data_IF_031712958128
#
_entry.id   IF_031712958128
#
_cell.length_a   1.000
_cell.length_b   1.000
_cell.length_c   1.000
_cell.angle_alpha   90.00
_cell.angle_beta   90.00
_cell.angle_gamma   90.00
#
_symmetry.space_group_name_H-M   'P 1'
#
loop_
_entity.id
_entity.type
_entity.pdbx_description
1 polymer ?
#
# COMPACT_ATOMS: atom_id res chain seq x y z
N UNK A 1 2.88 5.97 -2.08
CA UNK A 1 4.54 6.40 -3.05
C UNK A 1 3.96 6.23 -4.60
N UNK A 2 4.97 7.49 -4.95
CA UNK A 2 4.54 8.00 -6.03
C UNK A 2 5.21 7.31 -7.50
N UNK A 3 4.53 6.78 -8.71
CA UNK A 3 5.73 6.57 -9.69
C UNK A 3 6.17 7.62 -10.19
N UNK A 4 6.98 7.22 -10.25
CA UNK A 4 8.48 8.50 -10.46
C UNK A 4 9.45 7.59 -10.55
N UNK A 5 10.31 8.39 -12.14
CA UNK A 5 11.58 7.55 -12.74
C UNK A 5 12.82 7.74 -11.38
N UNK A 6 12.97 8.98 -10.51
CA UNK A 6 13.95 8.63 -9.86
C UNK A 6 13.28 8.04 -8.78
N UNK A 7 12.30 7.24 -8.14
CA UNK A 7 12.24 6.26 -7.55
C UNK A 7 12.37 5.08 -7.50
N UNK A 8 12.14 4.96 -9.09
CA UNK A 8 12.09 3.53 -9.53
C UNK A 8 13.75 3.45 -9.87
N UNK A 9 14.67 4.36 -10.28
CA UNK A 9 15.71 4.24 -9.95
C UNK A 9 17.05 3.87 -8.71
N UNK A 10 16.18 4.51 -8.08
CA UNK A 10 17.34 4.77 -6.60
C UNK A 10 16.81 3.47 -5.75
N UNK A 11 15.49 2.43 -6.67
CA UNK A 11 15.49 1.12 -5.98
C UNK A 11 15.82 -0.07 -6.59
N UNK A 12 16.19 0.14 -7.92
CA UNK A 12 16.98 -0.51 -8.88
C UNK A 12 18.60 -0.29 -8.57
N UNK A 13 18.96 0.73 -7.83
CA UNK A 13 20.66 1.23 -7.78
C UNK A 13 20.65 0.29 -6.40
N UNK A 14 19.78 -0.31 -5.67
CA UNK A 14 19.61 -1.04 -3.99
C UNK A 14 19.73 -2.24 -4.93
N UNK A 15 19.79 -2.72 -5.97
CA UNK A 15 19.35 -4.23 -6.76
C UNK A 15 17.93 -4.84 -6.19
N UNK A 16 17.03 -3.87 -5.86
CA UNK A 16 15.81 -4.34 -5.33
C UNK A 16 14.59 -4.04 -6.30
N UNK A 17 13.77 -4.88 -6.81
CA UNK A 17 12.52 -4.58 -7.91
C UNK A 17 11.75 -3.86 -7.14
N UNK A 18 10.50 -3.17 -7.90
CA UNK A 18 9.73 -2.21 -7.47
C UNK A 18 8.31 -2.93 -8.46
N UNK A 19 6.74 -2.73 -7.42
CA UNK A 19 5.73 -2.50 -7.73
C UNK A 19 5.02 -1.20 -7.58
N UNK A 20 5.27 -0.57 -8.67
CA UNK A 20 4.73 0.99 -8.68
C UNK A 20 3.17 1.12 -9.13
N UNK A 21 2.39 1.66 -8.01
CA UNK A 21 1.44 2.00 -8.67
C UNK A 21 0.98 3.61 -9.81
N UNK A 22 0.62 2.59 -10.98
CA UNK A 22 0.37 4.38 -12.09
C UNK A 22 -0.75 4.85 -12.41
N UNK A 23 -0.74 6.10 -11.62
CA UNK A 23 -2.17 7.18 -11.34
C UNK A 23 -2.37 7.91 -12.71
N UNK A 24 -3.52 8.10 -12.99
CA UNK A 24 -4.00 9.50 -13.75
C UNK A 24 -3.05 10.47 -13.50
N UNK A 25 -2.37 10.66 -12.32
CA UNK A 25 -1.39 11.88 -12.31
C UNK A 25 -0.40 11.58 -13.76
N UNK A 26 -0.06 11.35 -14.34
CA UNK A 26 0.92 10.38 -15.27
C UNK A 26 0.21 10.06 -16.50
N UNK A 27 -0.24 11.71 -16.76
CA UNK A 27 -1.19 11.19 -17.94
C UNK A 27 -1.43 10.55 -19.31
N UNK A 28 -0.22 11.00 -19.71
CA UNK A 28 0.16 10.04 -21.03
C UNK A 28 0.69 8.89 -20.80
N UNK A 29 1.75 8.47 -19.96
CA UNK A 29 1.73 7.35 -19.99
C UNK A 29 0.85 5.95 -18.83
N UNK A 30 -0.34 6.75 -18.19
CA UNK A 30 -1.29 5.95 -17.94
C UNK A 30 -2.22 5.73 -18.81
N UNK A 31 -3.15 6.87 -19.57
CA UNK A 31 -3.65 6.61 -20.73
C UNK A 31 -3.24 5.78 -21.92
N UNK A 32 -1.61 5.56 -22.22
CA UNK A 32 -1.38 4.62 -23.41
C UNK A 32 -1.15 3.18 -22.71
N UNK A 33 -1.25 3.20 -21.38
CA UNK A 33 -1.13 1.87 -20.54
C UNK A 33 -2.75 1.60 -20.38
N UNK A 34 -3.90 2.27 -20.53
CA UNK A 34 -5.08 1.78 -20.08
C UNK A 34 -5.68 1.11 -21.84
N UNK A 35 -5.34 1.73 -22.52
CA UNK A 35 -5.27 2.05 -23.98
C UNK A 35 -4.80 0.37 -24.66
N UNK A 36 -3.40 0.40 -24.11
CA UNK A 36 -2.79 -0.86 -24.25
C UNK A 36 -3.67 -2.41 -23.89
N UNK A 37 -3.74 -2.32 -22.40
CA UNK A 37 -4.75 -3.77 -21.94
C UNK A 37 -6.27 -3.14 -21.82
N UNK A 38 -6.87 -2.00 -22.62
CA UNK A 38 -8.42 -2.73 -23.36
C UNK A 38 -7.97 -3.17 -25.00
N UNK A 39 -6.92 -3.01 -25.55
CA UNK A 39 -7.16 -3.60 -26.74
C UNK A 39 -7.04 -5.77 -26.35
N UNK A 40 -8.10 -5.78 -27.16
CA UNK A 40 -8.67 -7.10 -26.73
C UNK A 40 -7.52 -8.15 -27.43
N UNK A 41 -6.35 -7.75 -28.38
CA UNK A 41 -5.17 -8.70 -29.06
C UNK A 41 -4.39 -8.46 -27.74
N UNK A 42 -4.04 -8.07 -26.41
CA UNK A 42 -3.54 -8.05 -25.75
C UNK A 42 -3.90 -9.14 -24.94
N UNK A 43 -2.83 -9.98 -24.74
CA UNK A 43 -3.46 -11.28 -24.00
C UNK A 43 -2.30 -11.07 -22.82
N UNK A 44 -2.81 -11.72 -21.47
CA UNK A 44 -2.43 -11.67 -20.58
C UNK A 44 -1.32 -12.89 -20.02
N UNK A 45 0.04 -12.90 -19.81
CA UNK A 45 1.27 -13.40 -19.38
C UNK A 45 0.15 -14.64 -18.45
N UNK A 46 0.32 -14.05 -17.29
CA UNK A 46 -0.78 -14.40 -16.11
C UNK A 46 -1.87 -14.18 -15.34
N UNK A 47 -2.67 -14.65 -15.45
CA UNK A 47 -4.14 -14.01 -14.59
C UNK A 47 -4.46 -14.95 -13.55
N UNK A 48 -4.92 -14.38 -12.45
CA UNK A 48 -5.37 -14.86 -11.21
C UNK A 48 -6.59 -13.95 -10.55
N UNK A 49 -7.73 -14.77 -10.01
CA UNK A 49 -8.63 -14.24 -8.89
C UNK A 49 -8.74 -14.57 -7.61
N UNK A 50 -9.06 -13.62 -6.63
CA UNK A 50 -9.25 -13.78 -5.43
C UNK A 50 -11.12 -13.59 -5.53
N UNK A 51 -11.53 -13.65 -4.42
CA UNK A 51 -12.69 -13.95 -3.79
C UNK A 51 -12.71 -13.94 -2.20
N UNK A 52 -12.97 -12.72 -1.80
CA UNK A 52 -12.96 -12.48 -0.06
C UNK A 52 -14.52 -12.45 0.05
N UNK A 53 -15.13 -13.35 1.26
CA UNK A 53 -16.50 -12.27 1.78
C UNK A 53 -16.08 -12.54 3.14
N UNK A 54 -16.43 -11.21 3.70
CA UNK A 54 -16.41 -10.89 5.26
C UNK A 54 -17.29 -9.68 5.68
N UNK A 55 -17.63 -9.94 6.94
CA UNK A 55 -18.55 -8.60 7.65
C UNK A 55 -19.89 -7.98 6.10
N UNK A 56 -20.87 -9.25 5.48
CA UNK A 56 -21.35 -8.82 4.63
C UNK A 56 -21.02 -8.37 3.28
N UNK A 57 -19.72 -8.13 2.79
CA UNK A 57 -19.85 -7.92 1.89
C UNK A 57 -19.23 -9.13 1.52
N UNK A 58 -19.03 -9.16 -0.21
CA UNK A 58 -18.31 -9.82 -1.23
C UNK A 58 -17.16 -9.32 -1.95
N UNK A 59 -16.18 -9.15 -2.09
CA UNK A 59 -14.99 -8.77 -3.10
C UNK A 59 -14.17 -9.61 -4.00
N UNK A 60 -14.44 -9.31 -5.00
CA UNK A 60 -13.59 -10.39 -6.10
C UNK A 60 -12.37 -9.55 -6.39
N UNK A 61 -11.11 -9.60 -6.36
CA UNK A 61 -10.14 -8.89 -7.17
C UNK A 61 -9.97 -9.87 -8.03
N UNK A 62 -9.49 -9.58 -9.63
CA UNK A 62 -8.89 -9.73 -11.07
C UNK A 62 -7.92 -9.51 -10.79
N UNK A 63 -6.30 -9.93 -11.09
CA UNK A 63 -5.26 -9.46 -11.38
C UNK A 63 -4.52 -10.04 -13.30
N UNK A 64 -4.23 -9.37 -13.84
CA UNK A 64 -3.28 -9.75 -15.19
C UNK A 64 -2.23 -8.79 -14.96
N UNK A 65 -1.06 -9.74 -15.77
CA UNK A 65 0.66 -9.24 -16.08
C UNK A 65 0.48 -9.91 -17.18
N UNK A 66 1.27 -8.03 -18.37
CA UNK A 66 1.94 -8.21 -19.27
C UNK A 66 3.12 -8.04 -19.41
N UNK A 67 3.83 -8.90 -19.54
CA UNK A 67 5.47 -8.26 -20.26
C UNK A 67 6.40 -8.07 -21.36
N UNK A 68 5.10 -8.08 -21.98
CA UNK A 68 5.21 -7.52 -23.71
C UNK A 68 5.42 -5.63 -23.78
N UNK A 69 5.79 -5.04 -22.91
CA UNK A 69 5.90 -3.48 -23.01
C UNK A 69 6.82 -2.54 -22.65
N UNK A 70 7.88 -3.19 -23.58
CA UNK A 70 9.31 -2.52 -23.65
C UNK A 70 8.86 -1.09 -24.70
N UNK A 71 7.95 -0.81 -25.55
CA UNK A 71 7.55 0.18 -26.19
C UNK A 71 7.33 1.27 -25.40
N UNK A 72 6.28 0.79 -23.74
CA UNK A 72 6.11 1.87 -23.03
C UNK A 72 7.39 2.05 -22.53
N UNK A 73 8.19 0.98 -22.27
CA UNK A 73 9.51 1.50 -21.14
C UNK A 73 10.24 2.56 -22.07
N UNK A 74 10.65 2.27 -23.52
CA UNK A 74 11.44 3.17 -24.45
C UNK A 74 10.45 4.65 -24.03
N UNK A 75 9.31 4.53 -24.76
CA UNK A 75 8.96 5.89 -24.98
C UNK A 75 8.83 6.87 -23.82
N UNK A 76 8.44 6.87 -22.59
CA UNK A 76 8.60 6.91 -21.31
C UNK A 76 9.86 6.74 -20.49
N UNK A 77 11.06 6.19 -20.84
CA UNK A 77 12.28 6.52 -20.32
C UNK A 77 12.33 5.49 -18.90
N UNK A 78 11.17 5.15 -18.51
CA UNK A 78 11.24 4.12 -17.39
C UNK A 78 11.92 3.29 -17.28
N UNK A 79 12.75 3.66 -15.95
CA UNK A 79 14.07 3.06 -15.61
C UNK A 79 13.34 1.03 -15.08
N UNK A 80 13.92 0.43 -15.61
CA UNK A 80 13.96 -1.12 -15.32
C UNK A 80 12.44 -1.49 -15.63
N UNK A 81 11.22 -1.09 -16.56
CA UNK A 81 9.84 -1.38 -16.68
C UNK A 81 9.95 -2.32 -17.43
N UNK A 82 9.25 -3.76 -17.41
CA UNK A 82 9.80 -4.87 -17.85
C UNK A 82 8.36 -5.47 -17.61
N UNK A 83 6.99 -5.03 -16.84
CA UNK A 83 5.60 -5.59 -16.87
C UNK A 83 4.68 -4.25 -16.67
N UNK A 84 3.73 -4.66 -17.47
CA UNK A 84 2.40 -3.66 -16.93
C UNK A 84 1.62 -4.81 -16.31
N UNK A 85 0.70 -4.50 -15.45
CA UNK A 85 -0.20 -5.02 -14.03
C UNK A 85 -1.25 -4.26 -13.75
N UNK A 86 -2.66 -5.10 -14.33
CA UNK A 86 -3.63 -4.19 -13.76
C UNK A 86 -4.47 -5.25 -12.43
N UNK A 87 -4.94 -4.51 -11.65
CA UNK A 87 -5.76 -5.31 -10.74
C UNK A 87 -7.31 -4.02 -10.52
N UNK A 88 -8.34 -5.18 -10.66
CA UNK A 88 -9.55 -4.39 -10.88
C UNK A 88 -9.99 -5.84 -9.45
N UNK A 89 -10.84 -4.61 -8.64
CA UNK A 89 -11.26 -5.43 -7.68
C UNK A 89 -13.11 -4.52 -7.68
N UNK A 90 -13.63 -5.78 -7.29
CA UNK A 90 -15.68 -5.21 -7.76
C UNK A 90 -15.86 -5.76 -6.20
N UNK A 91 -16.09 -4.84 -5.45
CA UNK A 91 -17.05 -5.07 -4.10
C UNK A 91 -18.45 -4.72 -4.15
N UNK A 92 -19.09 -5.92 -3.80
CA UNK A 92 -20.57 -6.03 -3.82
C UNK A 92 -21.10 -5.64 -1.78
N UNK A 93 -22.31 -4.88 -1.43
CA UNK A 93 -22.11 -4.39 -0.60
C UNK A 93 -23.38 -5.46 0.24
N UNK A 94 -24.01 -4.96 1.23
CA UNK A 94 -25.15 -5.54 1.87
C UNK A 94 -26.35 -5.34 0.84
N UNK A 95 -26.17 -4.52 0.40
CA UNK A 95 -27.64 -3.53 -0.65
C UNK A 95 -27.95 -4.20 -1.27
N UNK A 96 -26.61 -5.19 -2.17
CA UNK A 96 -26.12 -5.66 -3.50
C UNK A 96 -25.67 -4.36 -4.51
N UNK A 97 -25.14 -3.13 -3.94
CA UNK A 97 -24.65 -2.31 -4.78
C UNK A 97 -23.00 -2.44 -4.82
N UNK A 98 -22.87 -2.52 -6.53
CA UNK A 98 -21.24 -2.92 -6.35
C UNK A 98 -20.24 -1.58 -6.98
N UNK A 99 -19.45 -1.76 -6.15
CA UNK A 99 -18.18 -0.83 -6.69
C UNK A 99 -17.05 -1.49 -7.86
N UNK A 100 -16.91 -0.82 -8.68
CA UNK A 100 -15.46 -1.54 -9.08
C UNK A 100 -14.77 -0.48 -9.28
N UNK A 101 -13.17 -0.73 -9.05
CA UNK A 101 -11.70 0.08 -8.95
C UNK A 101 -10.97 -0.89 -9.91
N UNK A 102 -10.73 0.31 -10.64
CA UNK A 102 -9.07 -0.88 -11.31
C UNK A 102 -7.55 0.21 -11.26
N UNK A 103 -6.68 -0.17 -10.93
CA UNK A 103 -5.70 -0.08 -10.88
C UNK A 103 -4.61 -0.45 -11.72
N UNK A 104 -3.69 0.43 -11.68
CA UNK A 104 -2.74 0.06 -13.07
C UNK A 104 -1.30 0.00 -12.00
N UNK A 105 -0.39 -0.96 -12.42
CA UNK A 105 1.19 -1.13 -11.93
C UNK A 105 1.90 -1.02 -12.99
N UNK A 106 2.92 -0.97 -12.86
CA UNK A 106 4.51 -0.51 -13.68
C UNK A 106 5.23 -1.87 -12.69
N UNK A 107 6.08 -2.42 -12.90
CA UNK A 107 6.61 -3.46 -12.46
C UNK A 107 8.15 -3.41 -13.00
N UNK A 108 9.15 -3.76 -12.35
CA UNK A 108 10.88 -3.62 -12.60
C UNK A 108 11.27 -5.16 -13.30
N UNK A 109 10.46 -6.27 -13.00
CA UNK A 109 10.43 -7.56 -13.78
C UNK A 109 8.77 -7.89 -13.46
N UNK A 110 8.40 -9.28 -14.55
CA UNK A 110 7.57 -10.06 -14.51
C UNK A 110 7.36 -10.75 -13.36
N UNK A 111 6.07 -10.87 -13.05
CA UNK A 111 5.33 -11.48 -11.41
C UNK A 111 4.66 -12.31 -12.18
N UNK A 112 3.88 -13.26 -11.61
CA UNK A 112 2.91 -13.75 -12.05
C UNK A 112 1.67 -13.60 -10.71
N UNK A 113 0.80 -13.38 -11.07
CA UNK A 113 -0.68 -12.74 -11.37
C UNK A 113 -1.61 -12.94 -9.90
N UNK A 114 -0.95 -14.00 -9.23
CA UNK A 114 -1.08 -14.24 -7.38
C UNK A 114 -0.23 -13.82 -6.70
N UNK A 115 1.08 -13.59 -7.18
CA UNK A 115 2.32 -12.83 -6.62
C UNK A 115 2.02 -11.53 -6.48
N UNK A 116 1.36 -10.68 -7.41
CA UNK A 116 0.53 -9.12 -7.60
C UNK A 116 -0.34 -9.37 -6.99
N UNK A 117 -1.31 -10.07 -6.92
CA UNK A 117 -2.49 -9.66 -5.62
C UNK A 117 -1.68 -9.63 -4.13
N UNK A 118 -0.85 -11.04 -3.89
CA UNK A 118 -0.38 -11.00 -2.69
C UNK A 118 0.37 -9.83 -2.43
N UNK A 119 1.20 -8.66 -2.88
CA UNK A 119 1.95 -7.57 -3.10
C UNK A 119 0.92 -6.73 -2.61
N UNK A 120 0.21 -6.60 -3.39
CA UNK A 120 -0.75 -5.26 -3.23
C UNK A 120 -1.49 -5.79 -2.13
N UNK A 121 -2.06 -6.76 -1.94
CA UNK A 121 -2.88 -7.09 -0.51
C UNK A 121 -1.84 -6.30 1.08
N UNK A 122 -0.80 -7.12 0.81
CA UNK A 122 0.41 -7.01 1.88
C UNK A 122 0.82 -5.21 2.04
N UNK A 123 0.36 -4.55 0.91
CA UNK A 123 0.66 -3.15 0.98
C UNK A 123 -0.38 -2.35 1.97
N UNK A 124 -1.99 -2.98 1.43
CA UNK A 124 -3.01 -2.76 2.25
C UNK A 124 -2.69 -2.91 3.38
N UNK A 125 -2.21 -3.72 3.69
CA UNK A 125 -1.82 -4.14 5.35
C UNK A 125 -1.18 -3.30 5.77
N UNK A 126 -0.04 -2.22 5.43
CA UNK A 126 1.03 -1.17 6.08
C UNK A 126 -0.14 -0.33 5.83
N UNK A 127 -1.10 0.02 5.20
CA UNK A 127 -2.20 1.39 5.11
C UNK A 127 -2.85 1.09 6.13
N UNK A 128 -3.52 0.10 6.56
CA UNK A 128 -4.36 -0.54 7.42
C UNK A 128 -3.96 -0.44 9.03
N UNK A 129 -2.60 -1.14 9.14
CA UNK A 129 -1.97 -1.26 10.35
C UNK A 129 -1.50 -0.03 10.75
N UNK A 130 -0.57 0.75 10.23
CA UNK A 130 0.19 1.31 10.74
C UNK A 130 -0.72 2.69 10.00
N UNK A 131 -0.38 3.10 9.31
CA UNK A 131 -0.73 4.86 8.75
C UNK A 131 -2.09 4.95 9.25
N UNK A 132 -3.53 4.37 8.92
CA UNK A 132 -4.83 4.46 9.78
C UNK A 132 -4.85 4.33 10.98
N UNK A 133 -3.33 3.66 11.77
CA UNK A 133 -4.15 3.89 13.03
C UNK A 133 -3.28 4.69 13.63
N UNK A 134 -2.10 5.77 13.10
CA UNK A 134 -1.01 6.69 12.70
C UNK A 134 -1.96 8.08 13.27
N UNK A 135 -3.00 8.03 11.99
CA UNK A 135 -3.62 9.01 12.27
C UNK A 135 -5.03 9.09 13.24
N UNK A 136 -5.72 7.95 13.46
CA UNK A 136 -6.58 8.08 14.31
C UNK A 136 -6.33 8.18 15.57
N UNK A 137 -5.15 6.93 16.28
CA UNK A 137 -4.80 6.82 17.33
C UNK A 137 -3.86 8.39 17.76
N UNK A 138 -2.96 8.86 16.99
CA UNK A 138 -1.74 10.04 17.40
C UNK A 138 -2.23 11.08 17.00
N UNK A 139 -2.98 11.38 16.17
CA UNK A 139 -3.35 12.65 15.43
C UNK A 139 -2.47 12.81 14.64
N UNK A 140 -1.64 12.34 13.56
CA UNK A 140 -0.67 12.56 12.64
C UNK A 140 -0.64 13.18 11.78
N UNK A 141 -1.54 13.38 11.02
CA UNK A 141 -2.46 14.09 9.99
C UNK A 141 -2.45 15.70 10.49
N UNK A 142 -2.57 15.65 11.74
CA UNK A 142 -3.14 17.21 12.15
C UNK A 142 -1.81 17.93 12.81
N UNK A 143 -0.90 17.16 13.03
CA UNK A 143 0.64 17.69 13.46
C UNK A 143 0.58 18.79 13.12
N UNK A 144 1.43 20.02 13.43
CA UNK A 144 1.65 21.34 12.94
C UNK A 144 3.08 21.41 13.10
N UNK A 145 4.01 20.54 14.33
CA UNK A 145 5.45 20.56 14.16
C UNK A 145 6.12 20.58 12.87
N UNK A 146 6.84 22.13 12.63
CA UNK A 146 7.04 21.90 11.42
C UNK A 146 8.97 22.57 11.51
N UNK A 147 9.15 22.90 12.64
CA UNK A 147 10.53 23.14 13.38
C UNK A 147 11.30 22.24 12.89
N UNK A 148 13.06 22.74 12.70
CA UNK A 148 13.96 21.70 12.42
C UNK A 148 13.64 20.32 12.54
N UNK A 149 13.78 18.72 13.58
CA UNK A 149 14.01 17.58 13.10
C UNK A 149 12.38 17.00 14.03
N UNK A 150 11.68 18.26 14.83
CA UNK A 150 10.38 18.23 15.09
C UNK A 150 9.59 16.67 14.43
N UNK A 151 9.06 17.11 13.50
CA UNK A 151 8.16 16.32 12.83
C UNK A 151 8.85 14.88 12.53
N UNK A 152 10.41 14.63 12.49
CA UNK A 152 10.86 13.59 12.18
C UNK A 152 10.85 12.72 13.58
N UNK A 153 11.08 13.60 14.46
CA UNK A 153 11.36 12.77 15.92
C UNK A 153 9.97 12.62 16.99
N UNK A 154 8.74 13.06 16.40
CA UNK A 154 7.21 12.68 16.60
C UNK A 154 6.63 11.67 16.01
N UNK A 155 7.05 11.47 14.94
CA UNK A 155 6.98 10.52 13.92
C UNK A 155 7.65 8.78 14.51
N UNK A 156 9.19 9.12 14.62
CA UNK A 156 9.91 8.11 15.58
C UNK A 156 9.15 8.21 16.84
N UNK A 157 9.24 8.70 18.06
CA UNK A 157 7.88 8.59 19.53
C UNK A 157 6.68 7.92 19.06
N UNK A 158 5.89 8.58 18.14
CA UNK A 158 4.41 7.83 17.80
C UNK A 158 4.67 6.29 17.28
N UNK A 159 5.87 6.01 16.60
CA UNK A 159 5.85 4.77 15.82
C UNK A 159 6.41 3.93 17.22
N UNK A 160 6.99 4.18 18.14
CA UNK A 160 7.53 3.49 19.77
C UNK A 160 6.38 3.31 20.30
N UNK A 161 6.22 4.42 20.61
CA UNK A 161 4.59 4.02 21.39
C UNK A 161 3.42 3.24 20.68
N UNK A 162 3.65 3.16 19.60
CA UNK A 162 2.62 2.37 19.06
C UNK A 162 2.68 0.53 19.00
N UNK A 163 4.55 0.52 18.77
CA UNK A 163 4.74 -1.07 19.03
C UNK A 163 4.57 -1.11 20.50
N UNK A 164 5.22 -0.20 21.59
CA UNK A 164 4.50 -1.08 22.99
C UNK A 164 3.48 -1.20 23.58
N UNK A 165 2.42 -0.15 22.28
CA UNK A 165 1.43 -0.36 23.00
C UNK A 165 1.13 -1.72 22.37
N UNK A 166 1.25 -2.61 21.45
CA UNK A 166 0.67 -3.62 20.31
C UNK A 166 1.74 -4.80 20.91
N UNK A 167 2.85 -4.66 21.77
CA UNK A 167 3.59 -5.72 22.37
C UNK A 167 3.11 -6.02 23.80
N UNK A 168 2.20 -4.91 24.47
CA UNK A 168 1.70 -5.15 25.82
C UNK A 168 0.60 -5.99 25.79
N UNK A 169 0.29 -7.02 26.36
CA UNK A 169 -0.59 -8.23 26.58
C UNK A 169 -1.96 -7.72 27.24
N UNK A 170 -2.06 -6.91 27.88
CA UNK A 170 -3.24 -6.27 28.39
C UNK A 170 -4.26 -6.41 27.49
N UNK A 171 -5.48 -6.44 28.12
CA UNK A 171 -6.82 -6.45 27.71
C UNK A 171 -6.72 -4.70 26.87
N UNK A 172 -7.48 -4.99 25.78
CA UNK A 172 -7.70 -3.21 25.82
C UNK A 172 -7.09 -2.93 23.96
N UNK A 173 -8.04 -2.12 23.44
CA UNK A 173 -7.33 -1.39 22.31
C UNK A 173 -6.41 -0.69 22.54
N UNK A 174 -5.12 -0.38 21.14
CA UNK A 174 -4.15 0.43 21.34
C UNK A 174 -4.59 1.91 21.63
N UNK A 175 -5.50 2.51 21.08
CA UNK A 175 -5.87 3.82 21.93
C UNK A 175 -6.20 3.45 22.97
N UNK A 176 -7.17 2.53 23.25
CA UNK A 176 -7.16 2.69 24.95
C UNK A 176 -5.98 2.40 25.68
N UNK A 177 -5.37 1.27 25.29
CA UNK A 177 -3.62 1.43 26.16
C UNK A 177 -2.94 2.91 26.21
N UNK A 178 -2.65 3.48 25.56
CA UNK A 178 -2.75 5.01 24.90
C UNK A 178 -2.82 5.95 25.80
N UNK A 179 -4.35 5.65 25.96
CA UNK A 179 -5.04 7.09 26.71
C UNK A 179 -4.70 6.16 28.08
N UNK A 180 -5.03 4.92 28.64
CA UNK A 180 -4.22 4.52 30.27
C UNK A 180 -2.83 4.83 30.37
N UNK A 181 -1.91 5.03 29.80
CA UNK A 181 -0.58 5.33 29.64
C UNK A 181 -0.12 6.82 30.26
N UNK A 182 -1.35 7.65 30.20
CA UNK A 182 -1.68 9.25 29.73
C UNK A 182 -1.76 9.52 31.26
N UNK A 183 -2.58 8.48 32.19
CA UNK A 183 -2.79 8.58 33.71
C UNK A 183 -2.63 7.52 34.54
N UNK A 184 -2.42 7.19 34.01
CA UNK A 184 -1.56 5.55 35.17
C UNK A 184 -0.18 5.14 34.75
N UNK A 185 0.71 6.00 35.66
CA UNK A 185 1.97 6.11 35.77
C UNK A 185 2.75 4.75 35.63
N UNK A 186 2.01 4.39 36.26
CA UNK A 186 2.98 2.63 36.91
C UNK A 186 2.26 1.46 35.50
N UNK A 187 0.79 1.91 34.66
CA UNK A 187 1.27 1.11 33.19
C UNK A 187 1.84 1.82 32.63
N UNK A 188 2.26 3.19 32.10
CA UNK A 188 3.41 3.76 31.24
C UNK A 188 5.12 3.13 31.64
N UNK A 189 5.33 3.00 33.26
CA UNK A 189 6.00 2.43 33.20
C UNK A 189 6.35 0.93 32.66
N UNK A 190 5.42 0.51 33.04
CA UNK A 190 5.14 -1.05 32.74
C UNK A 190 5.57 -1.21 31.52
N UNK A 191 5.08 -0.26 30.17
CA UNK A 191 4.89 -0.39 28.90
C UNK A 191 6.60 -0.19 28.40
N UNK A 192 7.38 0.82 28.87
CA UNK A 192 8.38 1.41 28.58
C UNK A 192 9.52 0.15 29.10
N UNK A 193 9.18 -1.08 30.25
CA UNK A 193 10.26 -2.01 30.49
C UNK A 193 9.86 -3.10 29.67
N UNK A 194 8.98 -3.17 29.32
CA UNK A 194 8.87 -3.88 27.79
C UNK A 194 9.98 -3.60 26.55
N UNK A 195 10.79 -2.85 26.42
CA UNK A 195 11.09 -2.29 25.35
C UNK A 195 13.13 -3.29 25.51
N UNK A 196 12.92 -4.26 26.57
CA UNK A 196 14.71 -5.28 26.52
C UNK A 196 14.34 -6.49 25.31
#
# INVERSE_FOLDING_TARGET
>A
MHCQRETAQAILDKGADYVLGLKANRFAMYDDAVLFLDDPAVQADTAAQTLDADHGRIETRCARVVADVAWLAERYSFPGLQALAEVTASREDATGQITIRRRLFVLSRPVTADALLATVRSHWGIENQLHWVMDVVFDEDRSRARTDNAPLNLAVLRRIALNLAKANTSKGSVRGKIKRAGWDNAFLAALILQMR
#
